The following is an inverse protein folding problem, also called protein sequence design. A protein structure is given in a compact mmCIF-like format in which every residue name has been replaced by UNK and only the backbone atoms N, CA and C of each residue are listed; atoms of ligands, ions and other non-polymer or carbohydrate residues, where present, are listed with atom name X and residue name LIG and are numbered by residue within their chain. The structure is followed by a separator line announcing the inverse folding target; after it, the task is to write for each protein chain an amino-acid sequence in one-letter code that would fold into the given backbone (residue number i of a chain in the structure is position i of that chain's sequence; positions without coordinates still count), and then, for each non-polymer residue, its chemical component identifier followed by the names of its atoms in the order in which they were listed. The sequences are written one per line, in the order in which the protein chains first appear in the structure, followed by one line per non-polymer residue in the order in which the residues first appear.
data_IF_553576181362
#
_entry.id   IF_553576181362
#
_cell.length_a   1.000
_cell.length_b   1.000
_cell.length_c   1.000
_cell.angle_alpha   90.00
_cell.angle_beta   90.00
_cell.angle_gamma   90.00
#
_symmetry.space_group_name_H-M   'P 1'
#
loop_
_entity.id
_entity.type
_entity.pdbx_description
1 polymer ?
#
# COMPACT_ATOMS: atom_id res chain seq x y z
N UNK A 1 8.75 3.13 -15.23
CA UNK A 1 8.62 2.48 -14.10
C UNK A 1 9.49 1.30 -14.62
N UNK A 2 10.62 1.34 -13.50
CA UNK A 2 11.61 0.41 -14.05
C UNK A 2 11.23 -1.47 -13.38
N UNK A 3 10.88 -2.48 -13.74
CA UNK A 3 10.56 -3.51 -13.48
C UNK A 3 11.34 -3.91 -11.80
N UNK A 4 10.84 -4.55 -11.23
CA UNK A 4 11.72 -5.15 -9.79
C UNK A 4 12.25 -6.38 -10.16
N UNK A 5 13.56 -6.77 -10.47
CA UNK A 5 13.65 -8.15 -10.68
C UNK A 5 13.98 -9.22 -9.32
N UNK A 6 13.78 -10.11 -9.75
CA UNK A 6 13.81 -11.16 -8.75
C UNK A 6 12.70 -11.00 -7.71
N UNK A 7 11.90 -10.55 -8.36
CA UNK A 7 10.05 -10.23 -7.65
C UNK A 7 9.54 -11.22 -7.16
N UNK A 8 9.31 -11.55 -6.27
CA UNK A 8 7.93 -12.95 -5.56
C UNK A 8 6.98 -12.38 -5.03
N UNK A 9 5.57 -12.93 -4.87
CA UNK A 9 4.54 -12.74 -4.05
C UNK A 9 4.59 -13.25 -3.17
N UNK A 10 5.23 -14.39 -2.74
CA UNK A 10 5.35 -14.65 -0.98
C UNK A 10 5.86 -13.42 -0.35
N UNK A 11 7.17 -12.76 -0.61
CA UNK A 11 7.90 -11.61 -0.17
C UNK A 11 6.92 -10.36 -0.67
N UNK A 12 6.20 -10.35 -1.13
CA UNK A 12 5.29 -8.94 -1.63
C UNK A 12 4.06 -9.07 -0.07
N UNK A 13 4.01 -10.36 -0.24
CA UNK A 13 2.53 -10.42 0.96
C UNK A 13 3.52 -10.40 2.57
N UNK A 14 4.54 -10.67 2.40
CA UNK A 14 5.20 -10.44 3.93
C UNK A 14 5.25 -9.01 4.06
N UNK A 15 5.32 -8.13 2.87
CA UNK A 15 5.76 -6.70 2.90
C UNK A 15 4.67 -6.01 2.95
N UNK A 16 3.52 -6.61 2.95
CA UNK A 16 2.05 -6.05 3.37
C UNK A 16 1.77 -5.95 4.69
N UNK A 17 2.03 -7.39 4.99
CA UNK A 17 1.92 -7.25 6.49
C UNK A 17 2.73 -6.31 7.54
N UNK A 18 3.91 -6.27 6.95
CA UNK A 18 4.48 -5.48 7.58
C UNK A 18 3.95 -3.64 7.52
N UNK A 19 3.43 -3.61 6.33
CA UNK A 19 3.28 -2.06 6.18
C UNK A 19 2.01 -2.08 7.12
N UNK A 20 1.40 -2.95 7.02
CA UNK A 20 0.08 -2.55 7.63
C UNK A 20 -0.30 -2.66 9.14
N UNK A 21 0.89 -3.47 9.40
CA UNK A 21 1.28 -3.51 10.98
C UNK A 21 1.84 -1.94 11.44
N UNK A 22 2.65 -1.30 10.76
CA UNK A 22 3.23 -0.12 10.96
C UNK A 22 2.24 0.64 10.34
N UNK A 23 0.84 0.93 9.94
CA UNK A 23 0.20 1.60 10.05
C UNK A 23 -0.69 1.50 11.31
N UNK A 24 -1.23 0.51 11.70
CA UNK A 24 -1.92 0.25 12.95
C UNK A 24 -0.92 0.54 14.20
N UNK A 25 0.65 0.65 14.11
CA UNK A 25 0.72 1.14 15.29
C UNK A 25 0.73 2.97 15.25
N UNK A 26 1.04 3.24 14.11
CA UNK A 26 0.51 4.90 14.24
C UNK A 26 -1.32 4.97 13.52
N UNK A 27 -1.97 3.94 14.43
CA UNK A 27 -3.64 4.44 14.34
C UNK A 27 -4.44 3.94 13.12
N UNK A 28 -3.69 3.51 12.14
CA UNK A 28 -4.61 2.47 11.09
C UNK A 28 -5.63 1.82 11.62
N UNK A 29 -6.80 1.91 11.07
CA UNK A 29 -7.95 0.04 11.21
C UNK A 29 -8.26 -0.15 10.01
N UNK A 30 -7.82 -1.34 9.62
CA UNK A 30 -7.79 -2.02 8.31
C UNK A 30 -9.42 -2.84 9.06
N UNK A 31 -10.09 -2.89 8.32
CA UNK A 31 -11.53 -3.47 8.31
C UNK A 31 -11.56 -4.54 8.03
N UNK A 32 -10.44 -5.09 7.15
CA UNK A 32 -10.40 -6.82 7.46
C UNK A 32 -9.19 -7.51 6.60
N UNK A 33 -8.92 -8.25 6.02
CA UNK A 33 -7.84 -8.88 5.60
C UNK A 33 -7.90 -8.11 4.12
N UNK A 34 -6.69 -8.22 4.09
CA UNK A 34 -5.94 -7.40 2.19
C UNK A 34 -6.26 -9.30 1.41
N UNK A 35 -7.60 -8.37 0.13
CA UNK A 35 -7.46 -9.44 -0.82
C UNK A 35 -6.20 -9.55 -2.21
N UNK A 36 -6.02 -10.26 -2.80
CA UNK A 36 -5.06 -10.32 -3.74
C UNK A 36 -6.09 -9.82 -4.83
N UNK A 37 -5.52 -9.16 -6.01
CA UNK A 37 -6.21 -8.69 -7.36
C UNK A 37 -4.66 -8.63 -8.41
N UNK A 38 -4.97 -10.22 -8.88
CA UNK A 38 -3.66 -10.44 -9.81
C UNK A 38 -3.89 -9.67 -11.16
N UNK A 39 -4.72 -8.77 -11.68
CA UNK A 39 -5.17 -8.69 -12.61
C UNK A 39 -4.43 -7.23 -12.83
N UNK A 40 -4.74 -6.40 -11.38
CA UNK A 40 -3.62 -5.27 -11.79
C UNK A 40 -2.02 -5.08 -11.15
N UNK A 41 -1.53 -6.41 -11.19
CA UNK A 41 -0.28 -6.29 -10.95
C UNK A 41 0.83 -5.62 -12.01
N UNK A 42 1.45 -4.81 -11.73
CA UNK A 42 2.42 -4.23 -12.92
C UNK A 42 4.43 -4.42 -12.40
N UNK A 43 5.19 -4.59 -13.41
CA UNK A 43 6.45 -4.43 -13.47
C UNK A 43 6.88 -4.59 -12.03
N UNK A 44 6.77 -6.22 -11.25
CA UNK A 44 7.37 -6.67 -10.65
C UNK A 44 6.62 -6.51 -9.23
N UNK A 45 5.19 -6.16 -9.21
CA UNK A 45 4.90 -5.23 -8.54
C UNK A 45 3.33 -6.05 -7.95
N UNK A 46 2.60 -6.95 -7.12
CA UNK A 46 1.85 -7.34 -6.85
C UNK A 46 0.63 -6.59 -6.03
N UNK A 47 -0.94 -6.66 -6.48
CA UNK A 47 -1.50 -5.77 -6.23
C UNK A 47 -2.59 -5.96 -5.17
N UNK A 48 -3.15 -5.82 -3.91
CA UNK A 48 -3.91 -6.03 -3.20
C UNK A 48 -5.12 -5.36 -2.84
N UNK A 49 -6.08 -5.41 -2.65
CA UNK A 49 -7.10 -4.40 -2.06
C UNK A 49 -7.03 -4.48 -0.53
N UNK A 50 -7.09 -3.18 0.45
CA UNK A 50 -7.30 -3.28 1.92
C UNK A 50 -8.15 -2.78 2.02
N UNK A 51 -9.31 -3.10 3.07
CA UNK A 51 -10.48 -2.89 3.19
C UNK A 51 -10.29 -1.90 4.99
N UNK A 52 -10.52 -0.58 4.32
CA UNK A 52 -10.27 0.17 5.77
C UNK A 52 -11.40 0.61 6.08
N UNK A 53 -11.56 1.06 7.50
CA UNK A 53 -12.97 1.71 7.98
C UNK A 53 -13.48 2.63 6.98
N UNK A 54 -15.01 2.38 7.35
CA UNK A 54 -15.47 3.15 6.75
C UNK A 54 -16.17 3.37 5.48
N UNK A 55 -15.99 1.65 4.73
CA UNK A 55 -16.02 1.10 3.56
C UNK A 55 -15.20 1.93 2.24
N UNK A 56 -14.16 2.24 2.82
CA UNK A 56 -12.84 2.78 1.63
C UNK A 56 -12.18 1.56 1.59
N UNK A 57 -12.11 1.41 0.41
CA UNK A 57 -10.58 0.03 0.11
C UNK A 57 -9.43 0.92 -1.09
N UNK A 58 -8.34 0.69 0.00
CA UNK A 58 -6.91 0.77 -0.93
C UNK A 58 -6.95 -0.07 -1.76
N UNK A 59 -6.23 -0.05 -2.75
CA UNK A 59 -5.31 -0.62 -3.47
C UNK A 59 -4.08 -0.55 -3.63
N UNK A 60 -3.34 -1.70 -3.05
CA UNK A 60 -1.42 -1.25 -2.92
C UNK A 60 -0.97 -2.15 -4.18
N UNK A 61 -0.37 -1.54 -4.28
CA UNK A 61 1.16 -2.19 -5.28
C UNK A 61 2.27 -2.55 -4.20
N UNK A 62 2.67 -3.93 -3.85
CA UNK A 62 3.68 -4.29 -3.12
C UNK A 62 4.58 -5.02 -4.10
N UNK A 63 5.82 -4.28 -3.81
CA UNK A 63 7.33 -5.15 -4.30
C UNK A 63 7.62 -6.37 -3.91
N UNK A 64 7.63 -7.04 -4.72
CA UNK A 64 8.03 -8.83 -3.98
C UNK A 64 9.65 -8.81 -4.22
N UNK A 65 10.07 -8.08 -3.67
CA UNK A 65 11.81 -8.06 -2.74
C UNK A 65 12.01 -7.83 -1.22
N UNK A 66 13.33 -7.80 -1.31
CA UNK A 66 13.70 -8.06 0.61
C UNK A 66 13.31 -6.60 1.09
N UNK A 67 12.42 -6.52 2.12
CA UNK A 67 11.50 -6.37 2.73
C UNK A 67 13.43 -4.63 3.36
N UNK A 68 14.22 -5.44 3.65
CA UNK A 68 15.58 -3.93 4.03
C UNK A 68 15.87 -3.21 2.48
N UNK A 69 15.58 -3.65 1.22
CA UNK A 69 15.61 -2.95 0.37
C UNK A 69 14.90 -1.79 -0.20
N UNK A 70 13.34 -2.28 0.22
CA UNK A 70 12.05 -1.71 0.11
C UNK A 70 12.52 -0.57 1.19
N UNK A 71 12.59 -0.45 2.40
CA UNK A 71 12.74 0.55 3.50
C UNK A 71 14.44 1.43 3.18
N UNK A 72 15.05 0.81 2.80
CA UNK A 72 15.97 1.35 1.89
C UNK A 72 16.12 2.56 1.31
N UNK A 73 14.99 2.25 -0.19
CA UNK A 73 14.62 3.15 -0.95
C UNK A 73 14.64 4.52 -0.50
N UNK A 74 15.71 5.55 -1.36
CA UNK A 74 15.70 6.61 -1.77
C UNK A 74 14.35 7.29 -2.30
N UNK A 75 14.17 8.65 -1.95
CA UNK A 75 12.86 9.47 -2.94
C UNK A 75 12.90 8.98 -3.96
N UNK A 76 13.67 8.58 -4.91
CA UNK A 76 13.97 8.13 -6.31
C UNK A 76 13.43 6.87 -6.58
N UNK A 77 13.18 5.74 -5.84
CA UNK A 77 12.71 4.82 -6.20
C UNK A 77 11.39 4.65 -5.35
N UNK A 78 9.93 4.90 -5.82
CA UNK A 78 8.92 4.87 -5.21
C UNK A 78 8.54 3.14 -4.67
N UNK A 79 8.24 2.83 -3.48
CA UNK A 79 7.97 1.85 -2.96
C UNK A 79 6.25 0.91 -3.03
N UNK A 80 5.45 2.44 -2.96
CA UNK A 80 4.05 1.78 -2.98
C UNK A 80 3.42 2.37 -4.03
N UNK A 81 2.25 1.79 -4.52
CA UNK A 81 1.39 2.30 -5.08
C UNK A 81 0.40 2.27 -4.78
N UNK A 82 -0.59 3.01 -4.01
CA UNK A 82 -2.13 3.30 -3.36
C UNK A 82 -3.02 3.49 -4.63
N UNK A 83 -4.55 3.22 -4.70
CA UNK A 83 -5.50 3.21 -5.76
C UNK A 83 -4.46 3.21 -7.06
N UNK A 84 -3.88 3.20 -7.41
CA UNK A 84 -3.41 2.33 -8.86
C UNK A 84 -4.31 1.72 -9.48
N UNK A 85 -5.03 2.56 -10.35
CA UNK A 85 -6.24 2.03 -11.11
C UNK A 85 -7.13 3.66 -11.17
N UNK A 86 -6.96 4.72 -10.35
CA UNK A 86 -7.71 5.33 -10.50
C UNK A 86 -7.95 6.60 -11.65
N UNK A 87 -8.74 7.02 -11.81
CA UNK A 87 -8.58 8.13 -13.10
C UNK A 87 -8.11 9.22 -12.81
N UNK A 88 -7.62 9.49 -11.73
CA UNK A 88 -7.25 10.74 -11.31
C UNK A 88 -5.81 10.47 -11.64
N UNK A 89 -4.74 11.41 -11.85
CA UNK A 89 -3.09 11.33 -12.01
C UNK A 89 -2.54 11.53 -11.08
N UNK A 90 -3.37 12.40 -9.58
CA UNK A 90 -2.69 12.06 -8.73
C UNK A 90 -2.90 11.08 -7.47
N UNK A 91 -4.00 10.06 -7.75
CA UNK A 91 -4.11 8.73 -6.92
C UNK A 91 -3.10 7.76 -7.52
N UNK A 92 -2.22 8.28 -8.49
CA UNK A 92 -1.30 7.50 -9.08
C UNK A 92 0.57 7.56 -8.22
N UNK A 93 0.53 8.87 -7.81
CA UNK A 93 1.53 9.11 -6.76
C UNK A 93 1.98 8.06 -6.10
N UNK A 94 3.77 7.41 -6.54
CA UNK A 94 4.27 6.85 -6.25
C UNK A 94 4.36 7.00 -4.61
N UNK A 95 4.34 5.83 -3.37
CA UNK A 95 4.52 6.60 -2.23
C UNK A 95 5.88 5.72 -1.47
N UNK A 96 6.50 6.53 -0.73
CA UNK A 96 7.58 5.87 -0.06
C UNK A 96 6.72 5.33 1.40
N UNK A 97 7.52 4.52 2.38
CA UNK A 97 7.33 3.36 3.16
C UNK A 97 6.81 4.36 4.10
N UNK A 98 7.43 5.56 4.59
CA UNK A 98 6.62 6.45 5.75
C UNK A 98 5.95 7.09 5.46
N UNK A 99 5.66 7.53 4.21
CA UNK A 99 4.65 8.45 3.86
C UNK A 99 3.43 7.25 3.14
N UNK A 100 3.33 6.49 2.51
CA UNK A 100 1.82 5.53 2.97
C UNK A 100 1.79 4.87 4.41
N UNK A 101 2.68 4.77 4.89
CA UNK A 101 2.51 4.36 6.51
C UNK A 101 1.34 5.62 7.29
N UNK A 102 2.33 6.54 7.26
CA UNK A 102 1.24 8.13 7.27
C UNK A 102 0.27 8.21 6.70
N UNK A 103 -0.51 7.79 5.63
CA UNK A 103 -1.49 8.08 4.64
C UNK A 103 -2.35 6.85 5.11
N UNK A 104 -2.26 5.44 5.19
CA UNK A 104 -2.94 4.57 6.03
C UNK A 104 -3.41 5.00 7.28
N UNK A 105 -2.49 5.76 8.12
CA UNK A 105 -2.90 5.75 9.37
C UNK A 105 -3.93 6.78 9.69
N UNK A 106 -3.57 8.14 8.31
CA UNK A 106 -4.79 8.97 8.36
C UNK A 106 -5.97 8.64 7.19
N UNK A 107 -6.36 7.63 6.65
CA UNK A 107 -7.25 6.97 5.84
C UNK A 107 -8.16 5.74 7.19
N UNK A 108 -7.61 6.41 8.42
CA UNK A 108 -8.47 5.69 9.04
C UNK A 108 -9.37 6.83 10.19
N UNK A 109 -9.02 7.98 10.24
CA UNK A 109 -8.92 8.91 10.75
C UNK A 109 -10.20 9.94 10.42
N UNK A 110 -10.32 10.06 9.35
CA UNK A 110 -11.54 10.49 8.64
C UNK A 110 -13.22 10.12 8.83
N UNK A 111 -13.13 8.76 8.77
CA UNK A 111 -14.15 8.27 8.79
C UNK A 111 -15.14 8.25 10.21
N UNK A 112 -14.31 8.91 10.92
CA UNK A 112 -15.35 9.13 12.50
C UNK A 112 -15.40 10.63 12.19
N UNK A 113 -16.59 11.57 11.09
CA UNK A 113 -17.43 12.18 11.04
C UNK A 113 -18.79 11.63 10.95
N UNK A 114 -19.16 11.66 12.33
CA UNK A 114 -20.75 11.82 12.53
C UNK A 114 -21.06 12.97 12.20
N UNK A 115 -21.68 13.32 11.44
CA UNK A 115 -21.91 14.32 10.70
C UNK A 115 -23.27 14.58 11.30
N UNK A 116 -24.15 15.44 12.31
CA UNK A 116 -25.22 16.61 12.69
C UNK A 116 -26.28 16.21 12.22
#
# INVERSE_FOLDING_TARGET
MQPVDNADETTAAHNLVALLDAARDRGAAPAGDPERDPAADRGGRFAWSVPMAGESTIRILMPGVDLKQIRAMSADAPCLFPNAGGESPSQRDAWWWNDAVGVLASSARWSTDPGE
#
